data_IF_532556159864
#
_entry.id   IF_532556159864
#
_cell.length_a   1.000
_cell.length_b   1.000
_cell.length_c   1.000
_cell.angle_alpha   90.00
_cell.angle_beta   90.00
_cell.angle_gamma   90.00
#
_symmetry.space_group_name_H-M   'P 1'
#
loop_
_entity.id
_entity.type
_entity.pdbx_description
1 polymer ?
#
# COMPACT_ATOMS: atom_id res chain seq x y z
N UNK A 1 -9.92 4.89 -20.26
CA UNK A 1 -9.97 3.37 -19.73
C UNK A 1 -8.21 2.74 -20.21
N UNK A 2 -7.75 2.19 -19.53
CA UNK A 2 -6.91 1.38 -19.58
C UNK A 2 -7.47 -0.30 -18.71
N UNK A 3 -7.28 -1.05 -19.71
CA UNK A 3 -7.16 -2.87 -19.13
C UNK A 3 -5.57 -3.41 -18.84
N UNK A 4 -5.16 -3.82 -18.06
CA UNK A 4 -4.08 -3.95 -17.42
C UNK A 4 -4.07 -5.73 -17.50
N UNK A 5 -3.04 -6.64 -17.79
CA UNK A 5 -2.75 -7.55 -17.44
C UNK A 5 -1.31 -7.98 -16.93
N UNK A 6 -1.46 -9.17 -16.04
CA UNK A 6 0.08 -9.16 -14.97
C UNK A 6 -0.27 -9.87 -13.75
N UNK A 7 0.44 -9.65 -13.27
CA UNK A 7 0.39 -9.55 -11.56
C UNK A 7 -0.19 -8.80 -11.11
N UNK A 8 -0.92 -9.04 -9.92
CA UNK A 8 -1.85 -8.07 -8.90
C UNK A 8 -1.19 -8.03 -7.68
N UNK A 9 -0.81 -9.11 -7.55
CA UNK A 9 -0.42 -9.77 -5.86
C UNK A 9 1.11 -10.50 -5.92
N UNK A 10 2.25 -9.01 -5.78
CA UNK A 10 3.49 -9.74 -6.10
C UNK A 10 4.35 -9.46 -5.01
N UNK A 11 5.44 -9.93 -4.38
CA UNK A 11 6.46 -9.37 -3.61
C UNK A 11 7.02 -8.41 -4.74
N UNK A 12 7.63 -7.29 -3.78
CA UNK A 12 8.85 -6.56 -4.49
C UNK A 12 7.53 -5.37 -5.04
N UNK A 13 6.03 -5.48 -5.12
CA UNK A 13 5.10 -4.69 -6.00
C UNK A 13 4.29 -3.92 -5.06
N UNK A 14 3.62 -2.89 -5.19
CA UNK A 14 1.90 -2.69 -4.64
C UNK A 14 1.42 -3.51 -5.01
N UNK A 15 0.34 -4.10 -4.05
CA UNK A 15 -0.75 -4.88 -4.08
C UNK A 15 -1.90 -4.16 -4.82
N UNK A 16 -2.77 -4.65 -5.42
CA UNK A 16 -3.82 -4.05 -6.23
C UNK A 16 -4.17 -3.32 -4.86
N UNK A 17 -4.83 -3.55 -4.23
CA UNK A 17 -5.52 -3.43 -2.64
C UNK A 17 -4.60 -2.13 -2.29
N UNK A 18 -3.49 -1.71 -2.22
CA UNK A 18 -2.64 -0.71 -1.85
C UNK A 18 -2.83 0.04 -3.35
N UNK A 19 -3.16 -0.15 -4.06
CA UNK A 19 -2.90 0.99 -5.37
C UNK A 19 -4.68 1.30 -5.16
N UNK A 20 -5.88 0.55 -4.98
CA UNK A 20 -6.92 1.21 -5.15
C UNK A 20 -7.33 1.57 -3.40
N UNK A 21 -6.66 1.26 -2.51
CA UNK A 21 -7.45 1.96 -1.10
C UNK A 21 -6.06 2.75 -0.73
N UNK A 22 -5.25 2.85 -0.94
CA UNK A 22 -4.19 3.90 -0.32
C UNK A 22 -3.45 4.91 -1.77
N UNK A 23 -3.13 4.63 -2.62
CA UNK A 23 -2.67 5.37 -3.47
C UNK A 23 -4.09 5.95 -4.34
N UNK A 24 -4.67 5.79 -5.03
CA UNK A 24 -5.89 6.32 -5.77
C UNK A 24 -6.79 7.36 -4.98
N UNK A 25 -7.13 6.89 -4.05
CA UNK A 25 -7.65 7.94 -2.76
C UNK A 25 -6.83 9.12 -2.19
N UNK A 26 -5.49 8.57 -2.20
CA UNK A 26 -4.11 10.31 -2.19
C UNK A 26 -4.00 10.69 -3.23
N UNK A 27 -4.12 10.18 -4.47
CA UNK A 27 -4.05 11.14 -5.67
C UNK A 27 -6.02 11.72 -6.16
N UNK A 28 -7.05 11.40 -5.47
CA UNK A 28 -8.17 12.03 -5.41
C UNK A 28 -7.77 13.55 -4.62
N UNK A 29 -7.07 13.31 -3.52
CA UNK A 29 -7.00 14.36 -2.67
C UNK A 29 -6.00 15.53 -3.31
N UNK A 30 -5.34 15.20 -4.76
CA UNK A 30 -4.56 15.96 -5.45
C UNK A 30 -5.23 16.72 -6.77
N UNK A 31 -6.93 16.04 -6.72
CA UNK A 31 -7.31 16.35 -7.79
C UNK A 31 -8.10 15.09 -8.95
N UNK A 32 -7.29 14.46 -8.43
CA UNK A 32 -7.12 12.83 -9.54
C UNK A 32 -8.52 12.42 -9.80
N UNK A 33 -9.37 12.14 -10.48
CA UNK A 33 -10.65 11.32 -10.93
C UNK A 33 -10.04 9.84 -11.39
N UNK A 34 -9.61 9.05 -10.50
CA UNK A 34 -9.50 7.81 -11.20
C UNK A 34 -10.42 6.21 -10.24
N UNK A 35 -10.91 5.71 -10.93
CA UNK A 35 -11.38 4.07 -10.24
C UNK A 35 -10.43 3.28 -11.14
N UNK A 36 -10.43 2.46 -9.94
CA UNK A 36 -9.70 0.54 -10.52
C UNK A 36 -10.58 -0.35 -10.16
N UNK A 37 -11.01 -1.48 -10.57
CA UNK A 37 -11.44 -2.81 -10.98
C UNK A 37 -10.44 -3.87 -10.50
N UNK A 38 -10.32 -4.51 -9.78
CA UNK A 38 -9.98 -5.76 -10.14
C UNK A 38 -10.79 -6.55 -10.68
N UNK A 39 -10.50 -7.27 -11.82
CA UNK A 39 -11.01 -8.23 -12.28
C UNK A 39 -10.95 -9.87 -12.21
N UNK A 40 -9.30 -10.12 -11.81
CA UNK A 40 -9.26 -11.06 -11.66
C UNK A 40 -7.83 -11.00 -10.85
N UNK A 41 -7.35 -11.81 -9.95
CA UNK A 41 -6.27 -11.78 -9.04
C UNK A 41 -5.61 -12.53 -10.48
N UNK A 42 -3.95 -11.88 -9.97
CA UNK A 42 -2.61 -12.54 -10.20
C UNK A 42 -1.57 -12.79 -9.77
N UNK A 43 -1.33 -13.76 -8.99
CA UNK A 43 -0.39 -13.77 -8.04
C UNK A 43 1.08 -13.98 -8.37
N UNK A 44 2.04 -13.96 -8.22
CA UNK A 44 3.40 -14.59 -8.66
C UNK A 44 3.85 -15.74 -7.85
N UNK A 45 4.25 -16.72 -9.47
CA UNK A 45 4.69 -16.48 -10.49
C UNK A 45 3.66 -16.56 -11.89
N UNK A 46 2.36 -17.23 -11.41
CA UNK A 46 2.24 -17.37 -12.79
C UNK A 46 1.04 -16.04 -13.29
N UNK A 47 0.92 -14.77 -12.75
CA UNK A 47 0.30 -13.80 -13.13
C UNK A 47 -1.03 -13.79 -13.47
N UNK A 48 -1.49 -13.50 -14.70
CA UNK A 48 -2.76 -13.66 -15.03
C UNK A 48 -3.73 -12.88 -14.43
N UNK A 49 -3.39 -11.82 -13.40
CA UNK A 49 -4.54 -11.21 -12.93
C UNK A 49 -4.90 -10.15 -14.00
N UNK A 50 -5.96 -9.42 -14.14
CA UNK A 50 -6.87 -8.31 -14.96
C UNK A 50 -7.37 -7.42 -14.07
N UNK A 51 -7.03 -5.95 -14.55
CA UNK A 51 -7.60 -4.69 -13.68
C UNK A 51 -7.97 -3.63 -14.77
N UNK A 52 -8.88 -3.07 -14.10
CA UNK A 52 -9.03 -1.91 -15.28
C UNK A 52 -9.57 -0.56 -14.60
N UNK A 53 -8.81 0.27 -15.21
CA UNK A 53 -8.48 1.59 -15.10
C UNK A 53 -9.16 2.30 -15.67
N UNK A 54 -9.93 3.67 -15.06
CA UNK A 54 -10.62 4.53 -15.73
C UNK A 54 -9.81 6.11 -15.16
N UNK A 55 -9.71 6.64 -15.95
CA UNK A 55 -8.93 7.75 -15.45
C UNK A 55 -9.54 9.29 -15.87
N UNK A 56 -10.23 10.52 -15.62
CA UNK A 56 -10.91 11.24 -16.30
C UNK A 56 -9.45 12.77 -16.51
N UNK A 57 -9.55 12.87 -17.31
CA UNK A 57 -8.81 14.16 -17.38
C UNK A 57 -8.69 15.36 -16.72
N UNK A 58 -7.56 15.69 -15.80
CA UNK A 58 -7.30 16.26 -14.85
C UNK A 58 -7.29 17.95 -15.33
N UNK A 59 -7.24 19.31 -15.44
CA UNK A 59 -6.55 20.37 -15.72
C UNK A 59 -5.24 20.42 -15.08
N UNK A 60 -5.44 20.67 -14.07
CA UNK A 60 -4.15 20.58 -12.83
C UNK A 60 -4.23 19.60 -11.88
N UNK A 61 -3.02 19.28 -11.35
CA UNK A 61 -2.90 19.09 -9.96
C UNK A 61 -2.31 19.82 -8.80
N UNK A 62 -3.31 19.38 -7.81
CA UNK A 62 -3.13 20.20 -6.33
C UNK A 62 -2.28 19.43 -5.59
N UNK A 63 -1.10 20.54 -5.19
CA UNK A 63 -0.30 19.96 -4.35
C UNK A 63 -0.84 19.58 -2.24
N UNK A 64 -0.74 18.20 -2.37
CA UNK A 64 -1.14 17.50 -1.36
C UNK A 64 -0.74 18.24 0.01
N UNK A 65 -1.33 18.32 1.29
CA UNK A 65 -0.87 17.95 2.88
C UNK A 65 -1.50 17.21 3.47
N UNK A 66 -0.39 16.11 3.73
CA UNK A 66 -0.76 15.25 3.96
C UNK A 66 0.35 14.61 5.75
N UNK A 67 -0.08 15.78 6.38
CA UNK A 67 0.95 15.99 7.56
C UNK A 67 0.62 15.40 8.76
N UNK A 68 -0.58 15.24 9.02
CA UNK A 68 -1.29 15.03 10.11
C UNK A 68 -2.17 13.88 9.87
N UNK A 69 -1.79 12.88 10.72
CA UNK A 69 -2.41 11.56 10.96
C UNK A 69 -3.44 11.80 11.61
N UNK A 70 -4.91 11.35 11.09
CA UNK A 70 -5.89 11.12 12.13
C UNK A 70 -5.90 10.40 13.10
N UNK A 71 -7.09 9.86 13.86
CA UNK A 71 -6.73 9.67 14.81
C UNK A 71 -7.53 7.76 14.61
N UNK A 72 -6.58 6.58 15.13
CA UNK A 72 -6.79 5.23 14.28
C UNK A 72 -8.18 5.11 14.59
N UNK A 73 -8.98 4.58 13.92
CA UNK A 73 -10.53 4.06 13.93
C UNK A 73 -10.20 2.49 13.24
N UNK A 74 -9.76 2.17 12.67
CA UNK A 74 -10.14 0.49 12.51
C UNK A 74 -8.81 -0.54 12.06
N UNK A 75 -8.41 -1.57 12.58
CA UNK A 75 -7.22 -2.51 12.13
C UNK A 75 -8.15 -3.80 11.32
N UNK A 76 -7.85 -3.84 10.29
CA UNK A 76 -8.39 -5.02 9.22
C UNK A 76 -7.44 -5.89 8.57
N UNK A 77 -7.82 -7.07 8.97
CA UNK A 77 -6.83 -8.28 8.22
C UNK A 77 -7.86 -8.89 7.52
N UNK A 78 -7.22 -9.75 6.42
CA UNK A 78 -7.96 -10.30 5.61
C UNK A 78 -6.51 -11.07 4.78
N UNK A 79 -6.99 -12.63 4.40
CA UNK A 79 -6.17 -13.59 3.79
C UNK A 79 -6.98 -14.01 2.22
N UNK A 80 -5.91 -13.72 1.12
CA UNK A 80 -6.04 -14.15 0.02
C UNK A 80 -5.57 -15.64 -0.52
N UNK A 81 -6.49 -16.69 -0.86
CA UNK A 81 -5.63 -17.77 -1.35
C UNK A 81 -5.87 -18.44 -2.47
N UNK A 82 -5.48 -19.32 -3.31
CA UNK A 82 -5.46 -19.23 -4.35
C UNK A 82 -4.95 -20.57 -4.67
N UNK A 83 -5.43 -21.97 -4.84
CA UNK A 83 -4.90 -23.07 -5.35
C UNK A 83 -3.90 -23.60 -4.02
N UNK A 84 -3.93 -23.28 -2.79
CA UNK A 84 -3.87 -23.36 -1.27
C UNK A 84 -4.82 -23.58 -0.05
N UNK A 85 -4.12 -24.76 0.77
CA UNK A 85 -4.85 -24.77 2.00
C UNK A 85 -5.18 -23.75 2.94
N UNK A 86 -6.10 -23.46 2.56
CA UNK A 86 -7.26 -22.56 4.10
C UNK A 86 -6.48 -22.38 5.32
N UNK A 87 -5.62 -23.52 5.44
CA UNK A 87 -5.08 -23.98 6.98
C UNK A 87 -3.55 -23.07 7.13
N UNK A 88 -3.22 -22.51 5.78
CA UNK A 88 -2.39 -21.44 5.46
C UNK A 88 -2.54 -19.91 6.08
N UNK A 89 -3.37 -19.33 5.75
CA UNK A 89 -4.70 -17.79 5.84
C UNK A 89 -5.00 -18.22 7.44
N UNK A 90 -5.56 -19.22 7.45
CA UNK A 90 -6.13 -19.39 9.08
C UNK A 90 -4.58 -18.87 10.00
N UNK A 91 -3.58 -19.56 9.95
CA UNK A 91 -2.17 -19.26 10.41
C UNK A 91 -1.87 -18.27 10.86
N UNK A 92 -1.62 -17.70 9.32
CA UNK A 92 -1.55 -16.17 9.38
C UNK A 92 -2.09 -14.86 9.73
N UNK A 93 -3.35 -15.35 9.83
CA UNK A 93 -4.70 -14.39 10.50
C UNK A 93 -4.58 -14.70 12.16
N UNK A 94 -3.78 -15.47 12.19
CA UNK A 94 -3.94 -15.94 13.98
C UNK A 94 -2.64 -15.25 14.71
N UNK A 95 -1.93 -15.10 13.55
CA UNK A 95 -0.71 -14.35 14.15
C UNK A 95 -0.78 -12.53 14.10
N UNK A 96 -1.64 -12.41 13.12
CA UNK A 96 -2.51 -10.96 12.97
C UNK A 96 -3.01 -10.41 14.58
N UNK A 97 -3.88 -11.61 14.17
CA UNK A 97 -5.08 -11.40 15.51
C UNK A 97 -4.21 -10.92 17.05
N UNK A 98 -3.20 -11.94 17.33
CA UNK A 98 -2.65 -11.96 18.57
C UNK A 98 -1.71 -10.84 18.45
N UNK A 99 -1.20 -10.31 17.40
CA UNK A 99 -0.41 -9.39 17.31
C UNK A 99 -0.81 -7.71 17.31
N UNK A 100 -1.86 -7.80 16.27
CA UNK A 100 -2.53 -6.39 16.22
C UNK A 100 -3.81 -6.33 16.76
N UNK A 101 -4.52 -7.12 17.38
CA UNK A 101 -5.78 -7.42 17.81
C UNK A 101 -7.04 -7.28 16.90
N UNK A 102 -6.86 -7.74 15.46
CA UNK A 102 -7.71 -8.30 14.10
C UNK A 102 -8.74 -9.25 14.36
N UNK A 103 -9.65 -9.26 14.13
CA UNK A 103 -10.75 -10.33 14.28
C UNK A 103 -10.39 -11.83 13.24
N UNK A 104 -10.26 -12.50 14.15
CA UNK A 104 -9.26 -13.48 13.86
C UNK A 104 -10.66 -14.37 12.93
N UNK A 105 -11.44 -13.93 12.73
CA UNK A 105 -12.98 -15.03 11.99
C UNK A 105 -12.43 -15.99 10.88
N UNK A 106 -12.76 -16.69 10.35
CA UNK A 106 -11.98 -17.48 9.50
C UNK A 106 -12.92 -17.05 8.01
N UNK A 107 -14.09 -16.04 7.93
CA UNK A 107 -14.25 -15.29 6.68
C UNK A 107 -13.10 -14.20 6.45
N UNK A 108 -12.38 -14.22 6.93
CA UNK A 108 -11.40 -13.36 6.58
C UNK A 108 -10.12 -13.67 5.94
N UNK A 109 -10.41 -15.08 5.85
CA UNK A 109 -9.37 -16.06 4.61
C UNK A 109 -10.59 -16.19 3.96
N UNK A 110 -10.17 -16.48 2.68
CA UNK A 110 -10.74 -15.65 1.20
C UNK A 110 -10.23 -16.77 -0.10
N UNK A 111 -11.23 -17.41 -0.40
CA UNK A 111 -10.65 -18.25 -1.68
C UNK A 111 -10.52 -17.71 -2.73
N UNK A 112 -9.88 -17.67 -3.81
CA UNK A 112 -9.92 -16.78 -4.85
C UNK A 112 -9.75 -17.83 -5.87
N UNK A 113 -11.18 -17.18 -6.96
CA UNK A 113 -11.31 -18.40 -7.83
C UNK A 113 -11.76 -16.88 -9.02
N UNK A 114 -11.74 -16.94 -10.30
CA UNK A 114 -10.91 -17.85 -10.96
C UNK A 114 -9.36 -17.17 -10.50
N UNK A 115 -7.95 -18.17 -10.21
CA UNK A 115 -7.08 -17.90 -10.34
C UNK A 115 -6.00 -18.83 -10.98
N UNK A 116 -4.81 -18.20 -12.01
CA UNK A 116 -4.30 -19.37 -13.01
C UNK A 116 -3.51 -20.07 -12.18
N UNK A 117 -3.15 -19.89 -10.98
CA UNK A 117 -1.71 -20.74 -10.17
C UNK A 117 -1.82 -19.96 -8.63
N UNK A 118 -0.87 -20.80 -7.84
CA UNK A 118 -1.08 -20.83 -6.05
C UNK A 118 -0.71 -19.52 -6.27
N UNK A 119 -1.31 -18.99 -5.00
CA UNK A 119 -0.87 -17.81 -4.44
C UNK A 119 -1.95 -17.74 -2.66
N UNK A 120 -1.13 -16.67 -2.49
CA UNK A 120 -1.17 -16.12 -0.64
C UNK A 120 -0.95 -14.53 -0.32
N UNK A 121 -1.64 -13.87 -0.13
CA UNK A 121 -1.24 -12.85 0.21
C UNK A 121 -2.31 -12.56 1.40
N UNK A 122 -1.24 -11.84 2.90
CA UNK A 122 -2.17 -11.28 4.01
C UNK A 122 -2.31 -9.81 3.77
N UNK A 123 -3.13 -9.04 3.50
CA UNK A 123 -3.49 -7.88 3.76
C UNK A 123 -3.86 -7.88 5.18
N UNK A 124 -3.19 -5.93 5.52
CA UNK A 124 -3.81 -5.23 6.86
C UNK A 124 -4.22 -3.86 6.48
N UNK A 125 -5.48 -3.87 7.21
CA UNK A 125 -5.66 -1.61 6.46
C UNK A 125 -5.37 -1.31 7.38
N UNK A 126 -5.05 -0.17 7.93
CA UNK A 126 -4.88 0.49 9.03
C UNK A 126 -5.56 1.56 8.17
N UNK A 127 -6.82 1.73 9.18
CA UNK A 127 -7.93 3.12 8.71
C UNK A 127 -7.58 4.26 9.88
N UNK A 128 -7.24 5.41 9.18
CA UNK A 128 -7.07 7.11 9.79
C UNK A 128 -8.08 8.28 9.44
N UNK A 129 -8.93 8.20 10.00
CA UNK A 129 -10.43 9.03 8.86
C UNK A 129 -10.17 8.44 7.73
N UNK A 130 -10.36 9.33 7.10
CA UNK A 130 -10.44 8.81 5.01
C UNK A 130 -9.02 8.40 4.66
N UNK A 131 -8.17 8.05 5.44
CA UNK A 131 -7.12 7.53 4.95
C UNK A 131 -6.99 6.37 5.62
N UNK A 132 -6.40 5.23 4.41
CA UNK A 132 -6.39 3.76 4.65
C UNK A 132 -4.69 3.92 4.25
N UNK A 133 -4.04 3.11 4.74
CA UNK A 133 -2.95 2.60 4.81
C UNK A 133 -2.58 0.69 4.14
N UNK A 134 -2.40 0.22 3.10
CA UNK A 134 -2.72 -0.67 2.86
C UNK A 134 -1.13 -1.90 3.27
N UNK A 135 -1.46 -2.96 3.95
CA UNK A 135 -0.15 -3.24 3.97
C UNK A 135 -0.40 -4.97 3.44
N UNK A 136 0.83 -5.38 2.77
CA UNK A 136 0.97 -6.72 1.89
C UNK A 136 2.03 -7.70 2.74
N UNK A 137 1.77 -8.57 3.11
CA UNK A 137 2.31 -10.01 3.26
C UNK A 137 2.02 -11.08 2.48
N UNK A 138 3.15 -11.46 1.62
CA UNK A 138 3.20 -12.50 0.55
C UNK A 138 3.70 -13.67 1.01
N UNK A 139 3.02 -14.85 1.06
CA UNK A 139 3.31 -16.73 1.10
C UNK A 139 4.31 -16.88 0.29
N UNK A 140 5.34 -17.38 1.31
CA UNK A 140 6.75 -17.81 0.08
C UNK A 140 7.11 -18.99 0.46
N UNK A 141 7.80 -19.92 -0.70
CA UNK A 141 8.68 -21.14 -0.28
C UNK A 141 9.15 -21.13 1.04
N UNK A 142 9.15 -22.29 1.56
CA UNK A 142 9.88 -22.13 2.75
C UNK A 142 9.97 -20.95 3.88
N UNK A 143 9.14 -20.53 3.71
CA UNK A 143 8.83 -19.70 4.59
C UNK A 143 7.33 -19.88 5.27
N UNK A 144 7.00 -19.83 6.87
CA UNK A 144 6.36 -20.46 7.50
C UNK A 144 5.02 -19.13 7.66
N UNK A 145 3.79 -20.09 7.81
CA UNK A 145 2.37 -19.23 7.34
C UNK A 145 2.75 -18.41 8.75
N UNK A 146 3.24 -18.43 10.12
CA UNK A 146 3.39 -17.53 11.12
C UNK A 146 4.51 -16.20 10.79
N UNK A 147 5.37 -16.99 10.58
CA UNK A 147 6.39 -15.81 9.69
C UNK A 147 6.37 -15.24 8.76
N UNK A 148 5.02 -15.13 7.72
CA UNK A 148 4.57 -14.05 7.18
C UNK A 148 3.89 -13.14 7.65
N UNK A 149 2.55 -13.65 8.51
CA UNK A 149 2.36 -13.19 9.75
C UNK A 149 3.31 -11.78 10.83
N UNK A 150 4.05 -12.69 11.01
CA UNK A 150 4.86 -11.88 11.87
C UNK A 150 5.89 -11.06 11.48
N UNK A 151 6.15 -10.75 9.91
CA UNK A 151 6.78 -9.76 9.24
C UNK A 151 5.60 -8.88 8.73
N UNK A 152 4.45 -9.51 8.44
CA UNK A 152 3.25 -8.14 8.40
C UNK A 152 3.38 -7.65 9.57
N UNK A 153 2.72 -8.28 10.72
CA UNK A 153 2.58 -7.63 11.40
C UNK A 153 3.86 -6.41 12.33
N UNK A 154 4.74 -6.78 12.01
CA UNK A 154 5.95 -6.01 12.07
C UNK A 154 5.51 -4.75 11.67
N UNK A 155 5.75 -4.50 10.13
CA UNK A 155 5.55 -3.61 9.51
C UNK A 155 4.54 -2.68 10.52
N UNK A 156 3.15 -3.38 10.57
CA UNK A 156 2.06 -2.43 11.07
C UNK A 156 2.64 -2.18 11.89
N UNK A 157 3.23 -2.59 13.05
CA UNK A 157 3.67 -2.08 14.14
C UNK A 157 4.28 -0.94 13.70
N UNK A 158 5.34 -0.63 13.17
CA UNK A 158 6.35 0.22 12.88
C UNK A 158 5.46 1.67 12.11
N UNK A 159 4.86 1.50 11.25
CA UNK A 159 3.88 2.18 11.38
C UNK A 159 2.73 3.01 11.98
N UNK A 160 2.19 1.81 12.94
CA UNK A 160 1.23 2.38 14.39
C UNK A 160 2.25 3.46 15.19
N UNK A 161 3.48 3.27 15.55
CA UNK A 161 4.36 3.21 16.50
C UNK A 161 5.18 4.71 16.28
N UNK A 162 5.40 5.07 14.84
CA UNK A 162 5.26 6.02 14.11
C UNK A 162 4.28 7.12 14.51
N UNK A 163 4.92 8.76 13.83
CA UNK A 163 4.04 9.56 13.59
C UNK A 163 3.17 10.16 12.25
N UNK A 164 4.28 9.55 11.56
CA UNK A 164 4.22 10.07 9.81
C UNK A 164 2.29 10.23 9.58
N UNK A 165 1.64 10.56 8.91
CA UNK A 165 0.58 10.66 8.41
C UNK A 165 0.18 9.49 7.19
N UNK A 166 1.50 9.06 6.51
CA UNK A 166 1.57 8.52 5.51
C UNK A 166 2.75 7.34 5.67
N UNK A 167 2.34 5.92 4.84
CA UNK A 167 3.29 4.65 5.63
C UNK A 167 4.61 4.69 4.51
N UNK A 168 5.71 3.63 4.53
CA UNK A 168 6.81 3.76 3.69
C UNK A 168 6.59 3.85 2.61
N UNK A 169 5.40 2.79 1.83
CA UNK A 169 5.34 2.77 0.25
C UNK A 169 4.24 3.24 -0.33
N UNK A 170 3.56 4.62 0.71
CA UNK A 170 2.70 5.48 0.04
C UNK A 170 3.84 6.70 -0.55
N UNK A 171 4.10 6.97 0.73
CA UNK A 171 5.31 8.13 0.77
C UNK A 171 6.61 8.17 -0.97
N UNK A 172 7.07 7.09 -0.72
CA UNK A 172 7.79 6.74 -2.22
C UNK A 172 6.68 7.04 -3.43
N UNK A 173 5.48 6.48 -3.54
CA UNK A 173 4.42 6.77 -3.93
C UNK A 173 3.85 7.97 -4.79
N UNK A 174 4.20 8.78 -3.61
CA UNK A 174 3.55 10.26 -3.55
C UNK A 174 4.37 11.33 -4.23
N UNK A 175 6.12 10.72 -4.57
CA UNK A 175 7.04 11.58 -5.32
C UNK A 175 6.70 12.20 -6.61
N UNK A 176 6.20 11.50 -7.16
CA UNK A 176 5.66 11.87 -8.78
C UNK A 176 4.53 12.93 -8.90
N UNK A 177 3.85 12.21 -8.45
CA UNK A 177 2.20 13.09 -8.12
C UNK A 177 3.14 14.49 -7.72
N UNK A 178 3.24 14.68 -6.64
CA UNK A 178 3.79 15.62 -5.79
C UNK A 178 4.25 16.62 -6.98
N UNK A 179 5.65 16.12 -7.31
CA UNK A 179 6.37 16.90 -8.30
C UNK A 179 5.69 17.48 -9.62
N UNK A 180 5.09 16.68 -9.70
CA UNK A 180 3.73 17.16 -11.00
C UNK A 180 2.63 17.80 -10.54
N UNK A 181 2.42 17.93 -9.68
CA UNK A 181 1.82 19.07 -8.53
C UNK A 181 2.42 20.26 -8.49
N UNK A 182 4.16 20.66 -8.62
CA UNK A 182 4.56 21.26 -8.26
C UNK A 182 4.69 21.92 -6.66
N UNK A 183 4.74 20.92 -5.70
CA UNK A 183 4.72 21.08 -4.59
C UNK A 183 3.85 20.19 -3.75
N UNK A 184 4.07 19.71 -2.20
CA UNK A 184 3.17 19.55 -1.53
C UNK A 184 4.38 19.12 -0.21
N UNK A 185 3.12 18.53 1.05
CA UNK A 185 3.89 18.05 1.88
C UNK A 185 3.18 16.36 2.47
N UNK A 186 4.16 15.78 3.20
CA UNK A 186 3.49 15.18 4.04
C UNK A 186 4.87 14.42 5.45
N UNK A 187 4.03 13.49 6.20
CA UNK A 187 4.89 13.11 7.31
C UNK A 187 4.93 11.57 7.25
N UNK A 188 6.24 10.72 7.37
CA UNK A 188 6.62 9.71 7.72
C UNK A 188 7.21 9.18 8.38
N UNK A 189 7.11 8.02 8.89
CA UNK A 189 8.08 7.76 9.89
C UNK A 189 9.35 7.62 9.55
N UNK A 190 9.90 6.98 8.42
CA UNK A 190 11.16 6.41 7.87
C UNK A 190 11.25 6.95 6.31
N UNK A 191 12.78 7.29 5.93
CA UNK A 191 13.06 7.94 4.96
C UNK A 191 13.65 6.20 4.47
N UNK A 192 13.14 5.92 3.57
CA UNK A 192 13.99 4.70 2.85
C UNK A 192 14.33 5.06 1.94
N UNK A 193 15.09 4.08 1.58
CA UNK A 193 16.27 3.69 0.30
C UNK A 193 15.38 4.56 -0.90
N UNK A 194 14.23 3.51 -0.86
CA UNK A 194 13.08 3.46 -2.39
C UNK A 194 12.80 5.40 -2.19
N UNK A 195 12.29 6.17 -1.44
CA UNK A 195 11.91 7.29 -1.30
C UNK A 195 13.06 8.19 -1.57
N UNK A 196 14.22 8.03 -1.16
CA UNK A 196 15.42 8.85 -1.48
C UNK A 196 15.67 8.80 -2.94
N UNK A 197 15.95 7.45 -3.36
CA UNK A 197 16.62 7.18 -4.70
C UNK A 197 15.63 7.53 -5.42
N UNK A 198 14.26 7.57 -5.33
CA UNK A 198 13.05 8.14 -6.03
C UNK A 198 13.40 9.77 -6.34
N UNK A 199 13.29 10.39 -5.48
CA UNK A 199 13.22 11.92 -5.12
C UNK A 199 14.29 12.55 -6.31
N UNK A 200 15.72 12.13 -5.66
CA UNK A 200 16.87 12.28 -6.58
C UNK A 200 16.94 11.52 -8.21
N UNK A 201 16.26 10.81 -8.62
CA UNK A 201 15.82 10.44 -10.12
C UNK A 201 14.88 11.37 -10.35
N UNK A 202 14.00 11.09 -9.70
CA UNK A 202 13.10 12.70 -10.32
C UNK A 202 13.29 13.89 -10.20
N UNK A 203 14.32 14.48 -9.56
CA UNK A 203 14.75 15.83 -10.19
C UNK A 203 16.00 16.20 -10.86
N UNK A 204 16.19 14.86 -11.74
CA UNK A 204 16.85 15.09 -12.70
C UNK A 204 15.82 14.99 -14.07
N UNK A 205 15.10 15.12 -13.93
CA UNK A 205 14.06 15.22 -15.17
C UNK A 205 12.94 16.14 -15.21
N UNK A 206 12.99 16.89 -13.49
CA UNK A 206 11.96 17.68 -13.22
C UNK A 206 12.20 18.83 -12.62
N UNK A 207 12.44 20.35 -12.74
CA UNK A 207 12.39 21.27 -12.61
C UNK A 207 11.95 21.53 -10.95
N UNK A 208 12.47 20.59 -10.22
CA UNK A 208 12.00 20.47 -8.20
C UNK A 208 12.81 20.17 -7.94
N UNK A 209 12.96 20.33 -6.50
CA UNK A 209 13.50 20.08 -5.17
C UNK A 209 12.55 19.37 -3.97
N UNK A 210 13.32 18.31 -3.86
CA UNK A 210 12.79 17.34 -2.67
C UNK A 210 13.39 17.67 -1.33
N UNK A 211 12.92 18.55 -0.23
CA UNK A 211 13.49 18.23 0.80
C UNK A 211 12.98 17.44 1.73
N UNK A 212 13.18 17.25 3.24
CA UNK A 212 12.99 16.67 4.39
C UNK A 212 13.78 16.42 5.85
N UNK A 213 13.09 16.77 6.53
CA UNK A 213 13.62 17.02 7.86
C UNK A 213 12.96 16.23 9.01
N UNK A 214 13.48 16.08 9.69
CA UNK A 214 13.13 15.35 11.07
C UNK A 214 12.07 16.16 11.74
N UNK A 215 10.84 15.17 12.05
CA UNK A 215 9.37 16.18 12.12
C UNK A 215 8.92 15.23 13.35
N UNK A 216 8.68 14.94 14.93
CA UNK A 216 7.97 14.59 15.37
C UNK A 216 8.26 12.88 15.55
N UNK A 217 9.78 12.98 15.76
CA UNK A 217 10.19 10.77 15.52
C UNK A 217 9.89 10.67 14.02
N UNK A 218 9.65 10.93 13.37
CA UNK A 218 10.09 11.13 12.29
C UNK A 218 10.09 11.68 11.09
N UNK A 219 9.57 12.03 10.06
CA UNK A 219 10.02 12.78 8.84
C UNK A 219 9.18 13.95 7.85
N UNK A 220 9.43 14.84 7.64
CA UNK A 220 8.47 15.67 6.89
C UNK A 220 8.88 15.82 5.68
N UNK A 221 8.53 15.32 4.80
CA UNK A 221 9.15 15.14 3.33
C UNK A 221 8.10 16.96 2.69
N UNK A 222 8.57 17.05 1.76
CA UNK A 222 8.55 18.77 0.87
C UNK A 222 8.64 18.70 -0.11
N UNK A 223 8.33 19.24 -1.78
CA UNK A 223 8.16 19.62 -2.74
C UNK A 223 8.31 20.46 -3.15
N UNK A 224 8.97 21.36 -3.83
CA UNK A 224 8.76 22.45 -4.61
C UNK A 224 9.28 22.82 -5.93
N UNK A 225 8.45 23.69 -6.33
CA UNK A 225 8.76 23.90 -8.20
C UNK A 225 9.72 25.29 -8.29
#
# INVERSE_FOLDING_TARGET
QLRLEGGTHNPLAPSADFIAQSYLPALGRMGVQASMQLLQHGFHPAGGGVMEVQVQPCAALQPPSLEVRAPLQAIEAQVLMSGLSSGIGLRELQVLAETLGVDPHPRNVQSIRPALGPGNVALVRVRHGDHVEVFSGHGERSVSAEQVGARLAGQVKQYLDGTGAVGEYLSDQLLLPMALAGGGAFTTHVLSDHLVSNARLIEKFLPVEFDWQPHDGGWRVTVQA
#
